data_IF_344161103563
#
_entry.id   IF_344161103563
#
_cell.length_a   1.000
_cell.length_b   1.000
_cell.length_c   1.000
_cell.angle_alpha   90.00
_cell.angle_beta   90.00
_cell.angle_gamma   90.00
#
_symmetry.space_group_name_H-M   'P 1'
#
loop_
_entity.id
_entity.type
_entity.pdbx_description
1 polymer ?
#
# COMPACT_ATOMS: atom_id res chain seq x y z
N UNK A 1 37.19 22.11 -13.14
CA UNK A 1 36.63 20.79 -13.25
C UNK A 1 34.73 20.05 -12.70
N UNK A 2 34.04 19.96 -14.30
CA UNK A 2 33.15 19.56 -14.04
C UNK A 2 32.95 18.14 -13.53
N UNK A 3 32.21 18.27 -12.64
CA UNK A 3 32.01 16.59 -11.73
C UNK A 3 30.61 16.24 -12.62
N UNK A 4 30.31 15.33 -12.99
CA UNK A 4 29.70 14.60 -13.50
C UNK A 4 28.04 14.04 -13.13
N UNK A 5 27.15 14.46 -13.19
CA UNK A 5 26.04 13.73 -12.38
C UNK A 5 25.37 12.49 -13.33
N UNK A 6 25.44 11.29 -12.36
CA UNK A 6 24.59 10.46 -13.04
C UNK A 6 23.22 10.67 -13.17
N UNK A 7 23.41 9.96 -14.56
CA UNK A 7 21.79 10.09 -15.17
C UNK A 7 20.98 9.22 -14.73
N UNK A 8 20.02 9.80 -14.24
CA UNK A 8 19.07 8.66 -13.52
C UNK A 8 17.94 8.53 -14.79
N UNK A 9 18.05 7.26 -14.99
CA UNK A 9 17.52 6.31 -15.78
C UNK A 9 16.02 6.69 -15.67
N UNK A 10 15.55 6.62 -16.96
CA UNK A 10 13.98 7.30 -16.91
C UNK A 10 13.18 5.81 -16.80
N UNK A 11 12.65 5.51 -15.69
CA UNK A 11 11.79 4.38 -16.07
C UNK A 11 10.62 5.20 -16.70
N UNK A 12 10.34 4.53 -18.23
CA UNK A 12 9.27 4.73 -19.37
C UNK A 12 7.97 4.13 -18.33
N UNK A 13 6.94 4.97 -18.33
CA UNK A 13 5.50 4.75 -17.81
C UNK A 13 5.10 3.60 -18.12
N UNK A 14 4.93 2.62 -16.81
CA UNK A 14 4.48 1.52 -17.06
C UNK A 14 5.48 0.11 -16.63
N UNK A 15 6.27 0.18 -16.67
CA UNK A 15 7.01 -0.74 -15.93
C UNK A 15 7.53 -1.11 -14.54
N UNK A 16 7.39 -2.43 -13.99
CA UNK A 16 7.55 -2.52 -12.54
C UNK A 16 8.81 -2.63 -12.76
N UNK A 17 9.56 -1.87 -12.20
CA UNK A 17 11.08 -2.04 -11.65
C UNK A 17 11.04 -3.23 -10.71
N UNK A 18 11.35 -4.56 -10.91
CA UNK A 18 12.16 -5.94 -10.41
C UNK A 18 13.28 -5.27 -9.81
N UNK A 19 12.97 -4.50 -8.43
CA UNK A 19 14.09 -4.23 -7.38
C UNK A 19 13.62 -2.65 -6.75
N UNK A 20 12.70 -1.75 -7.15
CA UNK A 20 12.08 -1.27 -6.07
C UNK A 20 11.05 -1.60 -5.37
N UNK A 21 11.30 -2.15 -4.10
CA UNK A 21 10.16 -2.15 -2.73
C UNK A 21 9.48 -1.19 -3.03
N UNK A 22 7.88 -1.01 -3.30
CA UNK A 22 7.03 -0.03 -3.30
C UNK A 22 6.64 -0.66 -2.36
N UNK A 23 6.84 0.88 -1.60
CA UNK A 23 6.96 0.33 -0.06
C UNK A 23 5.06 1.86 0.14
N UNK A 24 4.81 1.88 1.28
CA UNK A 24 3.43 2.64 1.78
C UNK A 24 2.68 2.20 0.62
N UNK A 25 1.49 2.52 -0.10
CA UNK A 25 0.33 1.88 0.15
C UNK A 25 0.43 1.52 -1.00
N UNK A 26 1.48 1.03 -2.03
CA UNK A 26 1.45 0.61 -3.29
C UNK A 26 2.30 -0.97 -3.11
N UNK A 27 2.53 -1.58 -1.58
CA UNK A 27 3.21 -3.34 -1.67
C UNK A 27 2.06 -4.06 -1.89
N UNK A 28 1.13 -3.49 -2.04
CA UNK A 28 -0.03 -4.71 -2.45
C UNK A 28 -1.66 -3.61 -3.33
N UNK A 29 -2.06 -4.31 -3.89
CA UNK A 29 -3.37 -3.41 -4.32
C UNK A 29 -4.14 -3.75 -3.30
N UNK A 30 -5.00 -2.64 -2.82
CA UNK A 30 -6.66 -2.62 -2.23
C UNK A 30 -7.32 -3.59 -2.35
N UNK A 31 -8.06 -4.42 -1.66
CA UNK A 31 -8.99 -5.17 -1.08
C UNK A 31 -9.49 -5.28 0.33
N UNK A 32 -10.93 -5.33 0.17
CA UNK A 32 -11.31 -4.96 1.05
C UNK A 32 -11.20 -5.92 1.57
N UNK A 33 -10.95 -5.82 3.07
CA UNK A 33 -10.68 -6.83 4.18
C UNK A 33 -12.12 -7.61 5.06
N UNK A 34 -12.63 -8.70 5.17
CA UNK A 34 -13.41 -9.27 5.68
C UNK A 34 -13.21 -9.12 6.95
N UNK A 35 -14.75 -8.54 8.04
CA UNK A 35 -14.38 -8.45 9.30
C UNK A 35 -14.07 -9.95 9.71
N UNK A 36 -12.71 -9.79 10.48
CA UNK A 36 -12.70 -11.28 11.26
C UNK A 36 -13.46 -11.55 12.53
N UNK A 37 -13.81 -10.44 12.77
CA UNK A 37 -14.00 -9.90 14.47
C UNK A 37 -16.29 -10.31 13.74
N UNK A 38 -16.37 -10.96 13.14
CA UNK A 38 -18.14 -11.17 12.51
C UNK A 38 -18.06 -12.14 13.61
N UNK A 39 -18.45 -11.41 15.13
CA UNK A 39 -19.06 -12.04 16.11
C UNK A 39 -21.07 -12.59 15.47
N UNK A 40 -20.73 -13.76 15.27
CA UNK A 40 -21.95 -14.66 14.89
C UNK A 40 -23.25 -13.40 14.72
N UNK A 41 -23.93 -12.69 13.47
CA UNK A 41 -24.36 -11.85 13.88
C UNK A 41 -25.55 -12.92 13.80
N UNK A 42 -26.41 -12.83 14.89
CA UNK A 42 -27.89 -13.90 14.84
C UNK A 42 -29.14 -13.93 14.23
N UNK A 43 -28.62 -12.80 13.31
CA UNK A 43 -29.12 -12.90 11.61
C UNK A 43 -28.88 -13.69 10.51
N UNK A 44 -27.71 -14.07 10.40
CA UNK A 44 -26.86 -14.59 9.53
C UNK A 44 -27.00 -13.91 8.07
N UNK A 45 -25.97 -12.36 8.18
CA UNK A 45 -26.11 -11.81 7.68
C UNK A 45 -24.26 -12.29 7.62
N UNK A 46 -23.57 -11.86 6.21
CA UNK A 46 -22.90 -12.02 5.64
C UNK A 46 -21.00 -11.27 6.17
N UNK A 47 -20.04 -11.78 7.05
CA UNK A 47 -19.26 -10.75 7.62
C UNK A 47 -19.37 -9.40 6.77
N UNK A 48 -19.58 -8.43 7.85
CA UNK A 48 -19.06 -6.87 6.88
C UNK A 48 -17.65 -6.92 6.40
N UNK A 49 -17.33 -5.58 5.71
CA UNK A 49 -15.92 -5.64 4.90
C UNK A 49 -15.80 -4.12 5.69
N UNK A 50 -14.21 -4.48 6.27
CA UNK A 50 -13.28 -3.07 6.29
C UNK A 50 -13.12 -2.43 5.22
N UNK A 51 -13.78 -1.27 5.61
CA UNK A 51 -12.91 -0.52 4.05
C UNK A 51 -11.81 0.46 4.47
N UNK A 52 -10.45 0.18 4.87
CA UNK A 52 -9.55 -0.22 5.62
C UNK A 52 -8.04 -0.27 4.89
N UNK A 53 -7.12 0.11 4.65
CA UNK A 53 -5.88 -0.47 3.61
C UNK A 53 -5.31 -0.90 5.10
N UNK A 54 -5.00 -0.26 6.30
CA UNK A 54 -4.22 -0.72 7.57
C UNK A 54 -5.09 -2.49 8.15
N UNK A 55 -5.90 -2.26 7.62
CA UNK A 55 -7.02 -3.92 8.12
C UNK A 55 -6.54 -4.98 7.34
N UNK A 56 -5.69 -4.48 6.15
CA UNK A 56 -5.38 -5.61 5.04
C UNK A 56 -4.22 -6.19 5.58
N UNK A 57 -4.01 -7.61 5.79
CA UNK A 57 -2.84 -8.35 6.60
C UNK A 57 -1.31 -7.89 5.98
N UNK A 58 -1.04 -7.46 4.70
CA UNK A 58 -0.14 -7.17 4.40
C UNK A 58 0.31 -5.27 5.04
N UNK A 59 -0.60 -5.04 5.48
CA UNK A 59 -0.31 -3.69 6.27
C UNK A 59 -0.27 -3.59 7.78
N UNK A 60 -0.76 -4.95 8.19
CA UNK A 60 -0.96 -4.77 9.66
C UNK A 60 0.15 -4.41 10.83
N UNK A 61 1.27 -4.15 10.35
CA UNK A 61 2.14 -3.85 11.22
C UNK A 61 2.96 -1.95 10.95
N UNK A 62 1.29 -1.36 10.32
CA UNK A 62 1.09 -0.21 9.79
C UNK A 62 -0.03 1.04 9.66
N UNK A 63 0.37 1.86 10.26
CA UNK A 63 -1.13 2.71 10.45
C UNK A 63 -1.51 3.46 8.67
N UNK A 64 -3.08 4.10 9.02
CA UNK A 64 -2.68 4.76 7.58
C UNK A 64 -2.06 5.87 7.33
N UNK A 65 -1.37 6.45 8.62
CA UNK A 65 -1.01 7.73 7.68
C UNK A 65 0.92 7.39 8.06
N UNK A 66 1.51 6.57 8.81
CA UNK A 66 2.45 6.00 7.99
C UNK A 66 2.51 5.28 6.65
N UNK A 67 1.15 4.90 6.10
CA UNK A 67 1.61 4.49 4.35
C UNK A 67 1.73 5.47 3.71
N UNK A 68 0.69 6.60 4.02
CA UNK A 68 0.84 8.48 3.23
C UNK A 68 1.80 8.70 3.95
N UNK A 69 2.80 8.53 4.65
CA UNK A 69 3.62 9.29 5.14
C UNK A 69 5.03 8.89 3.92
N UNK A 70 5.05 6.88 3.66
CA UNK A 70 6.08 6.53 2.76
C UNK A 70 5.58 6.73 1.56
N UNK A 71 4.11 7.13 1.13
CA UNK A 71 3.84 7.65 -0.34
C UNK A 71 4.30 9.00 -0.45
N UNK A 72 4.16 10.01 0.40
CA UNK A 72 4.74 11.01 0.36
C UNK A 72 6.11 11.58 0.27
N UNK A 73 7.31 10.38 0.47
CA UNK A 73 8.24 10.79 0.58
C UNK A 73 8.48 9.95 -1.20
N UNK A 74 8.20 9.42 -1.71
CA UNK A 74 8.37 8.64 -3.07
C UNK A 74 7.75 9.38 -3.86
N UNK A 75 6.85 10.88 -3.66
CA UNK A 75 5.94 11.03 -4.35
C UNK A 75 4.98 10.49 -5.15
N UNK A 76 4.49 9.74 -4.64
CA UNK A 76 3.43 8.46 -4.82
C UNK A 76 1.96 9.03 -4.18
N UNK A 77 1.67 9.84 -4.67
CA UNK A 77 0.41 10.82 -4.32
C UNK A 77 -1.35 10.28 -5.19
#
# INVERSE_FOLDING_TARGET
TQTAAPAFGSPGFGQPAFGSQQGGSRVAPYSSTPEADGGISSTGQAPGKLESISAMPVYKDKSHEELRWEDYQKGDK
#
